data_IF_981892454809
#
_entry.id   IF_981892454809
#
_cell.length_a   1.000
_cell.length_b   1.000
_cell.length_c   1.000
_cell.angle_alpha   90.00
_cell.angle_beta   90.00
_cell.angle_gamma   90.00
#
_symmetry.space_group_name_H-M   'P 1'
#
loop_
_entity.id
_entity.type
_entity.pdbx_description
1 polymer ?
#
# COMPACT_ATOMS: atom_id res chain seq x y z
N UNK A 1 -5.72 -6.52 -9.26
CA UNK A 1 -5.29 -5.11 -8.81
C UNK A 1 -5.47 -4.09 -10.17
N UNK A 2 -6.05 -3.33 -10.24
CA UNK A 2 -6.00 -1.92 -11.25
C UNK A 2 -4.84 -1.19 -11.02
N UNK A 3 -3.79 -0.77 -11.89
CA UNK A 3 -3.96 0.57 -11.34
C UNK A 3 -3.97 1.66 -12.61
N UNK A 4 -3.93 2.92 -11.45
CA UNK A 4 -4.43 3.91 -11.84
C UNK A 4 -3.62 4.87 -13.35
N UNK A 5 -2.01 4.41 -12.97
CA UNK A 5 -1.76 5.21 -14.38
C UNK A 5 -1.63 4.04 -15.78
N UNK A 6 -2.03 2.22 -15.23
CA UNK A 6 -2.60 2.30 -16.94
C UNK A 6 -3.75 2.61 -17.20
N UNK A 7 -4.99 2.83 -16.24
CA UNK A 7 -5.63 3.39 -16.93
C UNK A 7 -5.87 4.84 -17.49
N UNK A 8 -5.22 5.71 -16.77
CA UNK A 8 -5.05 6.91 -17.06
C UNK A 8 -3.87 7.24 -18.40
N UNK A 9 -3.27 6.30 -18.41
CA UNK A 9 -1.96 6.49 -20.21
C UNK A 9 -2.55 5.86 -21.35
N UNK A 10 -3.22 5.05 -21.32
CA UNK A 10 -4.13 5.03 -22.72
C UNK A 10 -4.75 6.00 -23.47
N UNK A 11 -4.54 5.59 -24.90
CA UNK A 11 -5.63 6.77 -25.29
C UNK A 11 -6.96 6.07 -25.55
N UNK A 12 -7.47 5.25 -25.10
CA UNK A 12 -8.89 4.93 -24.68
C UNK A 12 -8.91 4.22 -23.57
N UNK A 13 -8.87 4.87 -22.05
CA UNK A 13 -9.03 4.72 -21.17
C UNK A 13 -9.94 3.75 -20.32
N UNK A 14 -9.28 2.83 -19.74
CA UNK A 14 -10.54 1.79 -19.12
C UNK A 14 -11.26 2.21 -18.40
N UNK A 15 -12.70 1.91 -18.67
CA UNK A 15 -14.23 2.36 -17.83
C UNK A 15 -14.45 1.19 -16.73
N UNK A 16 -13.83 1.96 -15.86
CA UNK A 16 -13.20 0.94 -14.40
C UNK A 16 -14.93 0.15 -13.73
N UNK A 17 -15.83 0.99 -13.89
CA UNK A 17 -17.38 0.68 -13.38
C UNK A 17 -17.80 -0.55 -14.34
N UNK A 18 -17.72 -0.14 -15.68
CA UNK A 18 -18.10 -1.08 -16.93
C UNK A 18 -17.17 -2.58 -16.35
N UNK A 19 -15.46 -3.05 -16.15
CA UNK A 19 -14.95 -3.63 -16.14
C UNK A 19 -15.33 -4.24 -14.66
N UNK A 20 -15.37 -3.85 -13.61
CA UNK A 20 -15.25 -4.01 -12.78
C UNK A 20 -17.00 -5.34 -12.53
N UNK A 21 -18.07 -4.45 -13.21
CA UNK A 21 -18.90 -5.05 -13.42
C UNK A 21 -19.14 -6.42 -13.88
N UNK A 22 -18.28 -6.30 -15.26
CA UNK A 22 -18.45 -7.43 -16.10
C UNK A 22 -17.26 -8.41 -15.54
N UNK A 23 -16.53 -8.40 -14.51
CA UNK A 23 -15.32 -9.15 -13.85
C UNK A 23 -16.65 -9.64 -12.77
N UNK A 24 -16.38 -11.51 -12.57
CA UNK A 24 -17.18 -11.96 -11.73
C UNK A 24 -16.19 -12.60 -10.32
N UNK A 25 -15.27 -11.20 -10.29
CA UNK A 25 -14.40 -11.35 -8.81
C UNK A 25 -13.82 -10.30 -8.12
N UNK A 26 -13.75 -10.25 -6.55
CA UNK A 26 -13.52 -9.16 -6.17
C UNK A 26 -12.09 -8.10 -6.71
N UNK A 27 -12.66 -6.86 -6.89
CA UNK A 27 -11.67 -6.17 -7.77
C UNK A 27 -11.17 -4.87 -6.61
N UNK A 28 -9.69 -4.82 -6.52
CA UNK A 28 -9.11 -3.66 -5.71
C UNK A 28 -8.54 -3.15 -6.64
N UNK A 29 -8.88 -1.37 -6.71
CA UNK A 29 -7.84 -0.50 -7.41
C UNK A 29 -6.82 0.73 -6.98
N UNK A 30 -6.11 1.53 -7.56
CA UNK A 30 -5.19 2.26 -6.85
C UNK A 30 -4.31 2.84 -7.59
N UNK A 31 -3.51 3.75 -7.45
CA UNK A 31 -4.00 4.52 -6.34
C UNK A 31 -4.10 5.71 -6.53
N UNK A 32 -4.83 6.38 -5.32
CA UNK A 32 -5.39 7.43 -4.91
C UNK A 32 -4.44 7.71 -3.80
N UNK A 33 -4.98 8.92 -3.35
CA UNK A 33 -3.96 9.71 -2.29
C UNK A 33 -4.72 10.42 -1.90
N UNK A 34 -6.18 11.50 -2.21
CA UNK A 34 -7.11 12.17 -1.69
C UNK A 34 -8.58 11.45 -1.63
N UNK A 35 -9.26 12.19 -0.33
CA UNK A 35 -10.81 11.86 -0.07
C UNK A 35 -11.83 11.80 -1.67
N UNK A 36 -11.19 12.81 -2.61
CA UNK A 36 -12.26 13.06 -3.59
C UNK A 36 -11.70 11.63 -4.44
N UNK A 37 -10.38 11.36 -4.96
CA UNK A 37 -10.13 10.19 -5.69
C UNK A 37 -10.55 8.51 -4.96
N UNK A 38 -10.34 8.47 -3.59
CA UNK A 38 -10.80 7.28 -2.75
C UNK A 38 -12.47 7.24 -3.35
N UNK A 39 -13.00 8.17 -2.69
CA UNK A 39 -14.76 8.18 -2.83
C UNK A 39 -15.18 7.66 -4.49
N UNK A 40 -14.10 8.55 -5.29
CA UNK A 40 -14.57 8.30 -7.16
C UNK A 40 -14.06 6.45 -6.79
N UNK A 41 -12.70 5.76 -6.71
CA UNK A 41 -12.77 4.29 -6.70
C UNK A 41 -13.79 3.87 -5.90
N UNK A 42 -14.04 4.08 -5.00
CA UNK A 42 -15.31 3.54 -3.81
C UNK A 42 -16.67 3.47 -4.78
N UNK A 43 -17.15 4.65 -5.26
CA UNK A 43 -18.03 4.94 -6.44
C UNK A 43 -18.28 3.46 -7.38
N UNK A 44 -17.08 3.07 -8.48
CA UNK A 44 -16.68 2.28 -9.32
C UNK A 44 -17.21 0.59 -9.33
N UNK A 45 -17.30 0.80 -7.68
CA UNK A 45 -18.04 -0.71 -7.36
C UNK A 45 -16.45 -1.75 -6.41
N UNK A 46 -15.66 -1.26 -6.42
CA UNK A 46 -14.54 -1.71 -6.12
C UNK A 46 -14.60 -2.26 -4.41
N UNK A 47 -13.72 -3.24 -4.36
CA UNK A 47 -14.04 -3.72 -2.76
C UNK A 47 -12.85 -3.47 -1.75
N UNK A 48 -11.77 -2.72 -2.59
CA UNK A 48 -11.01 -2.49 -2.06
C UNK A 48 -10.09 -1.11 -2.40
N UNK A 49 -9.47 -0.50 -2.00
CA UNK A 49 -9.07 1.21 -2.75
C UNK A 49 -7.14 1.08 -2.12
N UNK A 50 -6.41 1.20 -2.82
CA UNK A 50 -4.97 1.24 -2.50
C UNK A 50 -4.77 2.55 -2.33
N UNK A 51 -4.14 3.00 -1.13
CA UNK A 51 -4.15 4.59 -0.82
C UNK A 51 -2.37 4.45 -0.55
N UNK A 52 -1.76 5.17 -1.48
CA UNK A 52 -0.23 6.00 -1.67
C UNK A 52 -0.19 6.12 -2.95
N UNK A 53 0.48 7.56 -3.58
CA UNK A 53 0.98 7.75 -4.85
C UNK A 53 2.84 8.17 -4.36
N UNK A 54 3.65 7.19 -4.82
CA UNK A 54 4.88 7.25 -5.01
C UNK A 54 5.49 7.12 -3.40
N UNK A 55 4.86 6.34 -2.59
CA UNK A 55 5.95 6.38 -1.12
C UNK A 55 6.44 5.72 -0.75
N UNK A 56 6.57 4.36 -1.64
CA UNK A 56 7.45 3.41 -1.75
C UNK A 56 8.76 3.51 -2.11
N UNK A 57 9.71 2.57 -1.52
CA UNK A 57 11.21 3.00 -1.54
C UNK A 57 11.90 3.14 -2.74
N UNK A 58 11.29 2.23 -3.34
CA UNK A 58 11.59 1.81 -4.83
C UNK A 58 11.06 2.82 -6.04
N UNK A 59 9.91 3.81 -5.56
CA UNK A 59 9.20 4.56 -6.46
C UNK A 59 10.15 5.81 -6.53
N UNK A 60 9.70 6.26 -7.92
CA UNK A 60 10.42 7.57 -8.35
C UNK A 60 9.79 8.83 -8.72
N UNK A 61 8.12 8.51 -8.63
CA UNK A 61 6.95 9.49 -8.99
C UNK A 61 7.66 10.94 -7.91
N UNK A 62 7.89 10.69 -6.41
CA UNK A 62 7.77 11.90 -5.89
C UNK A 62 9.42 12.92 -6.07
N UNK A 63 9.79 12.13 -6.08
CA UNK A 63 11.38 12.74 -6.52
C UNK A 63 11.48 13.09 -7.57
N UNK A 64 10.83 12.44 -9.07
CA UNK A 64 11.27 12.66 -10.62
C UNK A 64 10.01 13.60 -10.85
N UNK A 65 8.67 13.42 -10.27
CA UNK A 65 7.57 13.96 -10.72
C UNK A 65 7.05 15.35 -9.77
N UNK A 66 7.67 15.30 -8.63
CA UNK A 66 7.16 16.32 -7.39
C UNK A 66 5.79 15.75 -6.83
N UNK A 67 5.17 14.56 -7.73
CA UNK A 67 3.92 14.34 -7.32
C UNK A 67 3.81 13.40 -6.20
N UNK A 68 2.76 13.58 -5.13
CA UNK A 68 2.45 12.68 -3.59
C UNK A 68 1.86 13.40 -2.37
N UNK A 69 1.52 12.62 -1.83
CA UNK A 69 0.78 12.95 -0.33
C UNK A 69 1.42 12.37 0.65
N UNK A 70 1.54 12.87 1.51
CA UNK A 70 2.32 12.02 3.09
C UNK A 70 1.06 11.23 3.24
N UNK A 71 1.59 9.87 3.55
CA UNK A 71 0.96 8.82 3.54
C UNK A 71 -0.08 8.69 4.50
N UNK A 72 0.27 9.28 5.81
CA UNK A 72 -0.48 9.51 6.84
C UNK A 72 -1.75 10.26 6.59
N UNK A 73 -1.60 11.48 5.56
CA UNK A 73 -2.58 11.86 5.33
C UNK A 73 -3.75 11.52 4.24
N UNK A 74 -3.16 10.81 3.32
CA UNK A 74 -3.94 10.24 2.35
C UNK A 74 -4.65 9.46 2.62
N UNK A 75 -4.03 8.58 3.93
CA UNK A 75 -4.42 7.53 4.37
C UNK A 75 -6.02 7.64 5.43
N UNK A 76 -5.93 8.82 5.98
CA UNK A 76 -7.06 9.43 6.24
C UNK A 76 -7.94 10.00 5.93
N UNK A 77 -7.52 10.94 4.85
CA UNK A 77 -8.59 11.28 3.70
C UNK A 77 -9.34 9.71 2.91
N UNK A 78 -8.51 8.68 2.52
CA UNK A 78 -9.28 7.60 2.45
C UNK A 78 -10.31 7.10 3.10
N UNK A 79 -9.96 7.26 4.53
CA UNK A 79 -10.34 6.62 5.12
C UNK A 79 -12.05 7.51 5.67
N UNK A 80 -12.05 8.87 6.00
CA UNK A 80 -12.81 9.41 5.25
C UNK A 80 -14.03 9.49 4.49
N UNK A 81 -13.66 9.22 3.63
CA UNK A 81 -14.27 8.52 2.42
C UNK A 81 -15.09 7.80 2.42
N UNK A 82 -14.40 6.11 2.99
CA UNK A 82 -15.12 5.09 3.31
C UNK A 82 -16.15 5.41 4.09
N UNK A 83 -16.12 6.08 5.17
CA UNK A 83 -17.11 6.80 6.19
C UNK A 83 -18.39 6.82 5.66
N UNK A 84 -18.00 7.87 4.48
CA UNK A 84 -19.52 8.82 3.63
C UNK A 84 -19.66 8.13 2.89
N UNK A 85 -18.44 6.78 2.01
CA UNK A 85 -19.46 5.88 1.29
C UNK A 85 -20.51 4.67 1.79
N UNK A 86 -19.70 4.16 2.57
CA UNK A 86 -20.56 3.38 4.28
C UNK A 86 -21.88 4.02 4.03
N UNK A 87 -22.13 5.44 4.87
CA UNK A 87 -22.92 5.86 5.38
C UNK A 87 -24.25 5.98 3.85
N UNK A 88 -23.78 6.34 2.45
CA UNK A 88 -24.19 6.63 1.49
C UNK A 88 -24.98 5.15 0.93
N UNK A 89 -24.20 4.20 0.74
CA UNK A 89 -24.91 2.67 0.30
C UNK A 89 -24.84 1.64 0.81
N UNK A 90 -24.72 1.98 2.42
CA UNK A 90 -24.22 0.52 3.25
C UNK A 90 -23.07 -0.40 2.40
N UNK A 91 -22.26 0.00 2.22
CA UNK A 91 -21.49 -1.05 1.72
C UNK A 91 -19.45 -0.56 2.06
N UNK A 92 -19.09 -1.46 2.98
CA UNK A 92 -17.81 -1.22 3.65
C UNK A 92 -17.12 -1.45 2.04
N UNK A 93 -15.96 -0.47 1.86
CA UNK A 93 -14.79 -0.36 1.16
C UNK A 93 -13.57 -0.83 1.78
N UNK A 94 -12.53 -1.84 1.70
CA UNK A 94 -11.15 -2.19 2.53
C UNK A 94 -10.48 -0.68 2.22
N UNK A 95 -9.78 -0.31 2.96
CA UNK A 95 -8.67 1.08 2.66
C UNK A 95 -7.38 0.46 3.10
N UNK A 96 -6.42 0.19 1.99
CA UNK A 96 -5.04 -0.28 1.78
C UNK A 96 -3.94 0.41 1.79
N UNK A 97 -2.90 0.62 2.73
CA UNK A 97 -1.56 1.62 2.49
C UNK A 97 -0.82 1.04 1.95
N UNK A 98 -0.58 2.03 0.49
CA UNK A 98 0.17 0.97 0.01
C UNK A 98 1.71 1.93 -0.49
N UNK A 99 2.62 1.03 0.35
CA UNK A 99 4.01 1.90 0.14
C UNK A 99 4.26 2.56 1.54
N UNK A 100 5.47 2.65 0.94
CA UNK A 100 6.54 3.45 2.74
C UNK A 100 6.43 2.59 4.06
N UNK A 101 5.61 1.44 4.36
CA UNK A 101 5.88 0.62 5.18
C UNK A 101 6.92 -0.11 5.44
N UNK A 102 8.10 -0.41 6.07
CA UNK A 102 9.36 -0.68 6.87
C UNK A 102 9.33 -1.05 8.39
N UNK A 103 8.49 -0.61 9.26
CA UNK A 103 8.80 -1.07 10.67
C UNK A 103 7.37 -1.06 11.08
N UNK A 104 7.41 -1.77 12.28
CA UNK A 104 6.35 -2.14 12.64
C UNK A 104 5.37 -1.43 13.08
N UNK A 105 6.13 0.39 13.88
CA UNK A 105 5.45 1.44 13.79
C UNK A 105 5.27 2.26 12.56
N UNK A 106 5.46 1.60 11.20
CA UNK A 106 4.70 2.55 10.41
C UNK A 106 3.75 1.89 10.20
N UNK A 107 3.48 0.15 10.28
CA UNK A 107 2.25 -0.45 10.05
C UNK A 107 1.61 0.35 10.95
N UNK A 108 1.66 0.40 12.23
CA UNK A 108 0.33 0.90 13.28
C UNK A 108 -0.13 2.32 12.96
N UNK A 109 0.83 3.55 12.34
CA UNK A 109 0.41 4.37 12.46
C UNK A 109 -0.50 4.21 10.83
N UNK A 110 0.05 3.57 10.13
CA UNK A 110 -1.08 3.74 8.76
C UNK A 110 -2.69 2.81 9.48
N UNK A 111 -2.49 1.71 10.43
CA UNK A 111 -4.10 1.44 10.97
C UNK A 111 -4.42 2.13 11.44
N UNK A 112 -3.71 3.29 12.62
CA UNK A 112 -4.69 4.27 13.52
C UNK A 112 -4.76 5.40 12.52
N UNK A 113 -4.66 5.40 11.26
CA UNK A 113 -4.94 6.55 10.04
C UNK A 113 -6.25 6.08 9.30
N UNK A 114 -6.65 4.80 9.95
CA UNK A 114 -7.52 4.24 8.84
C UNK A 114 -7.46 3.13 8.05
N UNK A 115 -6.56 2.75 7.87
CA UNK A 115 -6.49 1.38 7.07
C UNK A 115 -6.71 0.14 7.60
N UNK A 116 -7.19 -0.84 6.53
CA UNK A 116 -7.67 -1.80 7.32
C UNK A 116 -6.04 -3.04 7.06
N UNK A 117 -5.66 -2.76 5.92
CA UNK A 117 -4.33 -3.38 5.86
C UNK A 117 -2.92 -2.58 5.36
N UNK A 118 -2.15 -3.02 4.94
CA UNK A 118 -0.76 -2.29 4.61
C UNK A 118 -0.07 -3.63 3.36
N UNK A 119 0.10 -2.73 2.60
CA UNK A 119 1.31 -3.35 1.36
C UNK A 119 2.73 -3.44 2.01
N UNK A 120 3.36 -4.21 2.26
CA UNK A 120 4.60 -4.69 2.02
C UNK A 120 5.72 -4.99 1.04
N UNK A 121 6.39 -4.14 0.69
CA UNK A 121 7.48 -4.51 -0.30
C UNK A 121 8.66 -4.80 0.04
N UNK A 122 9.52 -3.54 0.72
CA UNK A 122 10.55 -3.75 0.91
C UNK A 122 11.63 -4.85 1.81
N UNK A 123 10.21 -5.08 3.21
CA UNK A 123 10.18 -5.97 3.51
C UNK A 123 10.38 -7.57 3.48
N UNK A 124 9.39 -7.40 2.51
CA UNK A 124 9.42 -8.34 1.72
C UNK A 124 9.98 -9.01 1.01
N UNK A 125 10.98 -7.89 -0.29
CA UNK A 125 12.02 -8.48 -0.40
C UNK A 125 13.46 -8.83 0.20
N UNK A 126 13.39 -8.28 1.45
CA UNK A 126 14.69 -8.35 2.04
C UNK A 126 14.06 -10.05 3.14
N UNK A 127 13.49 -10.39 2.46
CA UNK A 127 13.13 -11.87 3.30
C UNK A 127 14.51 -13.04 2.48
N UNK A 128 14.83 -14.21 3.47
CA UNK A 128 15.76 -15.13 3.07
C UNK A 128 15.01 -15.91 1.67
N UNK A 129 13.51 -15.93 1.85
CA UNK A 129 12.78 -16.37 0.79
C UNK A 129 12.32 -16.19 -0.34
N UNK A 130 13.31 -14.60 -0.23
CA UNK A 130 12.42 -13.55 -1.75
C UNK A 130 13.65 -14.27 -2.82
N UNK A 131 13.08 -14.23 -3.97
CA UNK A 131 13.90 -14.59 -5.22
C UNK A 131 14.59 -13.40 -5.62
N UNK A 132 14.52 -12.15 -4.48
CA UNK A 132 14.75 -10.92 -5.33
C UNK A 132 16.37 -10.77 -5.00
N UNK A 133 17.01 -11.51 -4.70
CA UNK A 133 18.49 -11.53 -4.13
C UNK A 133 18.88 -10.46 -2.97
N UNK A 134 17.66 -9.77 -2.55
CA UNK A 134 17.91 -8.10 -1.74
C UNK A 134 17.89 -7.10 -2.33
N UNK A 135 16.95 -7.21 -3.05
CA UNK A 135 16.64 -6.09 -4.22
C UNK A 135 15.42 -5.86 -4.48
N UNK A 136 14.97 -4.29 -3.86
CA UNK A 136 13.14 -4.24 -4.04
C UNK A 136 13.02 -2.98 -5.48
N UNK A 137 12.24 -3.50 -6.35
CA UNK A 137 12.03 -2.79 -7.40
C UNK A 137 11.04 -2.28 -7.59
N UNK A 138 10.50 -0.95 -8.04
CA UNK A 138 9.43 -0.57 -8.68
C UNK A 138 8.36 -1.44 -9.73
N UNK A 139 7.14 -1.36 -9.40
CA UNK A 139 6.14 -1.60 -10.94
C UNK A 139 6.91 -0.98 -11.85
N UNK A 140 7.21 0.45 -12.26
CA UNK A 140 8.10 0.56 -12.96
C UNK A 140 9.58 0.32 -13.64
N UNK A 141 9.84 -0.89 -13.51
CA UNK A 141 10.12 -2.14 -13.12
C UNK A 141 11.65 -1.86 -14.80
N UNK A 142 12.62 -1.58 -14.49
CA UNK A 142 13.84 -2.20 -15.75
C UNK A 142 13.10 -2.89 -16.55
N UNK A 143 13.27 -2.30 -18.36
CA UNK A 143 12.82 -3.45 -19.13
C UNK A 143 14.51 -3.56 -20.05
N UNK A 144 14.71 -4.36 -21.07
CA UNK A 144 15.75 -4.25 -21.99
C UNK A 144 15.35 -3.49 -22.99
N UNK A 145 14.64 -2.51 -23.43
CA UNK A 145 14.20 -1.84 -24.33
C UNK A 145 13.54 -0.81 -24.13
N UNK A 146 12.98 -0.44 -22.82
CA UNK A 146 12.94 0.70 -21.76
C UNK A 146 13.56 1.33 -20.30
N UNK A 147 14.39 2.03 -20.33
CA UNK A 147 15.40 2.44 -19.15
C UNK A 147 14.48 2.94 -17.94
N UNK A 148 13.59 2.09 -17.59
CA UNK A 148 12.72 3.03 -16.34
C UNK A 148 13.02 1.50 -15.36
N UNK A 149 12.24 1.68 -14.48
CA UNK A 149 12.34 1.42 -12.79
C UNK A 149 13.70 1.75 -11.60
N UNK A 150 13.89 2.06 -10.85
CA UNK A 150 14.97 1.89 -9.73
C UNK A 150 14.69 0.78 -8.99
N UNK A 151 16.23 0.18 -8.40
CA UNK A 151 16.36 -0.63 -7.80
C UNK A 151 16.90 0.18 -6.20
N UNK A 152 16.33 -0.73 -5.08
CA UNK A 152 16.85 -0.17 -3.72
C UNK A 152 17.37 -1.54 -3.25
N UNK A 153 18.53 -1.44 -2.54
CA UNK A 153 19.10 -2.79 -1.92
C UNK A 153 18.74 -2.74 -0.66
N UNK A 154 17.76 -3.35 -0.21
CA UNK A 154 17.52 -3.87 0.97
C UNK A 154 18.50 -5.04 1.84
N UNK A 155 19.34 -5.52 1.19
CA UNK A 155 19.70 -6.93 1.83
C UNK A 155 19.11 -7.80 2.36
N UNK A 156 19.64 -8.60 3.18
CA UNK A 156 18.81 -9.76 4.12
C UNK A 156 18.65 -9.46 5.26
N UNK A 157 17.44 -9.48 5.73
CA UNK A 157 17.05 -9.47 7.22
C UNK A 157 16.87 -10.51 8.09
N UNK A 158 16.39 -11.51 7.57
CA UNK A 158 16.05 -12.62 8.33
C UNK A 158 14.80 -13.29 7.01
N UNK A 159 14.10 -14.50 7.66
CA UNK A 159 12.72 -15.01 7.32
C UNK A 159 11.79 -14.63 7.26
N UNK A 160 10.55 -14.67 6.40
CA UNK A 160 9.70 -14.44 6.43
C UNK A 160 8.74 -14.16 7.80
N UNK A 161 9.10 -15.45 8.56
CA UNK A 161 8.39 -15.67 9.91
C UNK A 161 9.46 -14.81 10.86
N UNK A 162 10.48 -14.03 11.02
CA UNK A 162 11.29 -13.59 11.80
C UNK A 162 10.57 -12.00 11.34
N UNK A 163 10.53 -11.35 10.04
CA UNK A 163 10.18 -10.26 10.06
C UNK A 163 8.46 -9.81 10.43
N UNK A 164 7.89 -10.56 10.35
CA UNK A 164 6.10 -10.77 10.26
C UNK A 164 6.00 -11.02 11.94
N UNK A 165 6.74 -11.79 12.42
CA UNK A 165 6.27 -12.35 14.03
C UNK A 165 7.28 -12.48 14.64
N UNK A 166 8.44 -12.40 14.04
CA UNK A 166 9.64 -12.44 15.30
C UNK A 166 10.62 -13.71 15.40
N UNK A 167 11.48 -13.75 16.02
CA UNK A 167 12.00 -12.81 17.15
C UNK A 167 12.49 -11.32 16.33
N UNK A 168 12.19 -10.26 17.33
CA UNK A 168 12.95 -9.02 16.95
C UNK A 168 14.57 -9.02 17.51
N UNK A 169 15.74 -8.88 17.09
CA UNK A 169 17.12 -8.96 17.44
C UNK A 169 17.78 -7.81 17.60
N UNK A 170 16.83 -6.69 16.85
CA UNK A 170 17.25 -5.48 17.12
C UNK A 170 16.24 -4.71 17.68
N UNK A 171 16.52 -3.55 18.33
CA UNK A 171 15.83 -2.13 18.46
C UNK A 171 14.95 -0.98 16.35
N UNK A 172 15.39 -1.66 15.73
CA UNK A 172 14.95 -0.61 14.80
C UNK A 172 13.62 -0.87 13.94
N UNK A 173 12.87 -1.61 14.65
CA UNK A 173 11.63 -2.01 14.39
C UNK A 173 11.22 -3.17 12.95
N UNK A 174 12.39 -3.36 12.12
CA UNK A 174 12.39 -3.81 10.92
C UNK A 174 11.89 -5.57 10.99
N UNK A 175 11.65 -5.95 12.05
CA UNK A 175 11.25 -7.57 12.65
C UNK A 175 10.07 -7.19 13.71
N UNK A 176 9.79 -8.51 13.50
CA UNK A 176 8.53 -8.76 13.96
C UNK A 176 7.55 -7.24 14.11
N UNK A 177 7.04 -7.32 12.86
CA UNK A 177 6.07 -5.95 12.31
C UNK A 177 5.18 -5.90 13.15
N UNK A 178 4.42 -7.37 13.19
CA UNK A 178 3.23 -7.86 14.26
C UNK A 178 2.87 -7.71 15.82
N UNK A 179 4.37 -7.97 15.80
CA UNK A 179 4.74 -7.47 17.18
C UNK A 179 4.68 -6.06 17.81
N UNK A 180 4.94 -5.35 16.61
CA UNK A 180 5.03 -4.05 16.62
C UNK A 180 3.72 -3.75 16.82
N UNK A 181 3.16 -4.11 16.17
CA UNK A 181 1.56 -2.96 15.97
C UNK A 181 0.53 -3.64 17.42
N UNK A 182 0.64 -5.03 17.67
CA UNK A 182 0.32 -5.83 19.09
C UNK A 182 0.89 -4.44 20.12
N UNK A 183 2.15 -4.27 20.04
CA UNK A 183 2.52 -3.52 21.54
C UNK A 183 2.22 -1.83 20.95
N UNK A 184 2.35 -1.59 19.87
CA UNK A 184 1.42 -0.24 19.64
C UNK A 184 -0.08 -0.14 20.04
N UNK A 185 -0.95 -0.78 19.77
CA UNK A 185 -2.28 -1.11 20.57
C UNK A 185 -2.13 -1.26 22.11
N UNK A 186 -1.92 -2.09 21.91
CA UNK A 186 -1.42 -2.13 24.18
C UNK A 186 -0.98 -1.20 24.87
N UNK A 187 -0.12 -0.37 23.97
CA UNK A 187 0.18 0.96 24.68
C UNK A 187 -0.44 2.16 24.45
N UNK A 188 -1.72 2.03 23.55
CA UNK A 188 -2.51 3.43 23.33
C UNK A 188 -3.77 2.37 23.88
N UNK A 189 -3.63 1.63 24.92
CA UNK A 189 -5.08 0.80 25.54
C UNK A 189 -5.96 0.02 24.74
N UNK A 190 -5.50 -0.25 23.61
CA UNK A 190 -6.26 -1.33 22.93
C UNK A 190 -5.92 -2.67 23.04
N UNK A 191 -7.07 -3.22 23.65
CA UNK A 191 -6.90 -4.61 23.71
C UNK A 191 -6.93 -6.19 22.85
N UNK A 192 -7.81 -5.71 21.47
CA UNK A 192 -8.00 -6.38 20.48
C UNK A 192 -7.75 -5.38 19.41
#
# INVERSE_FOLDING_TARGET
VVSAEHVSSREEPLDLFEFIRDVEMPVIVGGCASYSGALHLMRTGAVGVLVGVGPGAACTTRGVLGIGVPQATAIADAAGARSAYLEETGRYVHVIADGGMRTGGDVSKAIACGADAVMLGSPMAAAEESPSGGYHWGMATFHPTLPRGSRVETGTLGTIEEILLGPARENDGRRNLFGGLRGSMATTGYAT
#
